data_IF_403279023616
#
_entry.id   IF_403279023616
#
_cell.length_a   1.000
_cell.length_b   1.000
_cell.length_c   1.000
_cell.angle_alpha   90.00
_cell.angle_beta   90.00
_cell.angle_gamma   90.00
#
_symmetry.space_group_name_H-M   'P 1'
#
loop_
_entity.id
_entity.type
_entity.pdbx_description
1 polymer ?
#
# COMPACT_ATOMS: atom_id res chain seq x y z
N UNK A 1 8.58 8.90 -4.89
CA UNK A 1 10.07 8.82 -4.29
C UNK A 1 9.51 9.05 -2.88
N UNK A 2 10.21 8.01 -2.84
CA UNK A 2 9.82 7.75 -1.03
C UNK A 2 10.80 8.29 -0.73
N UNK A 3 10.97 9.32 0.45
CA UNK A 3 12.17 9.99 1.42
C UNK A 3 11.92 9.42 2.95
N UNK A 4 12.99 8.81 3.49
CA UNK A 4 12.88 8.74 5.32
C UNK A 4 13.02 10.20 5.82
N UNK A 5 11.87 10.81 6.14
CA UNK A 5 11.92 12.06 6.58
C UNK A 5 12.28 12.18 8.28
N UNK A 6 13.41 12.57 8.57
CA UNK A 6 13.62 13.04 9.70
C UNK A 6 13.18 14.56 10.14
N UNK A 7 12.22 14.27 11.30
CA UNK A 7 11.17 14.92 11.95
C UNK A 7 9.92 15.40 11.97
N UNK A 8 8.94 15.19 13.20
CA UNK A 8 7.53 15.69 13.04
C UNK A 8 6.95 14.47 13.47
N UNK A 9 5.95 14.78 14.50
CA UNK A 9 5.64 13.63 15.66
C UNK A 9 4.40 12.98 14.79
N UNK A 10 3.72 12.93 13.18
CA UNK A 10 2.59 12.06 13.11
C UNK A 10 2.98 10.98 11.99
N UNK A 11 3.80 11.69 11.00
CA UNK A 11 4.12 10.24 10.40
C UNK A 11 5.01 9.38 10.44
N UNK A 12 6.30 9.85 11.47
CA UNK A 12 7.18 9.01 12.26
C UNK A 12 6.37 8.28 13.20
N UNK A 13 5.42 8.56 13.96
CA UNK A 13 4.85 7.50 14.98
C UNK A 13 3.88 5.98 13.70
N UNK A 14 4.01 6.18 12.74
CA UNK A 14 3.09 5.58 12.31
C UNK A 14 4.07 4.26 11.24
N UNK A 15 5.18 5.04 10.92
CA UNK A 15 6.24 4.34 10.28
C UNK A 15 6.95 3.31 11.48
N UNK A 16 7.18 4.26 12.31
CA UNK A 16 7.82 3.54 13.52
C UNK A 16 6.58 2.54 14.07
N UNK A 17 5.58 2.56 13.94
CA UNK A 17 4.29 1.36 15.02
C UNK A 17 4.74 0.26 13.80
N UNK A 18 5.23 -0.27 12.95
CA UNK A 18 4.82 -1.51 11.67
C UNK A 18 6.54 -1.21 11.82
N UNK A 19 7.28 -0.42 12.01
CA UNK A 19 9.25 -1.05 12.19
C UNK A 19 9.20 -1.73 13.84
N UNK A 20 8.58 -0.35 14.91
CA UNK A 20 8.97 -0.87 16.44
C UNK A 20 8.22 -2.18 16.78
N UNK A 21 6.81 -2.25 16.19
CA UNK A 21 6.13 -3.50 16.72
C UNK A 21 6.33 -4.55 15.61
N UNK A 22 7.01 -4.36 14.53
CA UNK A 22 7.68 -5.72 14.19
C UNK A 22 9.17 -5.75 14.99
N UNK A 23 9.14 -6.90 15.95
CA UNK A 23 10.42 -7.12 16.36
C UNK A 23 11.43 -7.46 14.92
N UNK A 24 13.02 -7.20 14.97
CA UNK A 24 13.79 -7.77 13.73
C UNK A 24 13.75 -8.87 13.45
N UNK A 25 13.55 -9.01 11.77
CA UNK A 25 13.13 -10.26 11.46
C UNK A 25 12.07 -10.94 11.40
N UNK A 26 11.00 -9.69 11.77
CA UNK A 26 9.49 -10.03 11.68
C UNK A 26 9.02 -10.73 9.95
N UNK A 27 8.10 -11.33 10.03
CA UNK A 27 7.84 -12.33 8.47
C UNK A 27 6.21 -11.77 8.28
N UNK A 28 6.54 -10.96 7.60
CA UNK A 28 4.70 -10.37 6.73
C UNK A 28 4.07 -11.19 5.55
N UNK A 29 2.69 -12.05 6.42
CA UNK A 29 2.30 -12.90 5.47
C UNK A 29 1.67 -12.25 4.13
N UNK A 30 2.12 -12.66 3.18
CA UNK A 30 0.94 -11.64 2.04
C UNK A 30 0.18 -13.10 1.38
N UNK A 31 -1.06 -12.37 1.45
CA UNK A 31 -2.16 -13.16 0.96
C UNK A 31 -2.63 -12.57 -0.35
N UNK A 32 -2.58 -13.62 -1.32
CA UNK A 32 -2.87 -12.87 -3.13
C UNK A 32 -4.66 -13.92 -2.91
N UNK A 33 -5.33 -12.88 -3.46
CA UNK A 33 -7.02 -13.82 -3.91
C UNK A 33 -6.49 -13.88 -5.20
N UNK A 34 -7.56 -15.40 -5.73
CA UNK A 34 -7.91 -15.08 -7.21
C UNK A 34 -6.39 -15.33 -7.92
N UNK A 35 -5.31 -15.64 -7.88
CA UNK A 35 -3.92 -15.62 -8.79
C UNK A 35 -3.87 -16.56 -9.82
N UNK A 36 -3.16 -16.21 -10.78
CA UNK A 36 -2.19 -17.18 -11.13
C UNK A 36 -1.12 -17.38 -11.61
N UNK A 37 0.28 -17.95 -11.90
CA UNK A 37 1.38 -18.33 -11.83
C UNK A 37 1.72 -16.46 -12.19
N UNK A 38 1.68 -15.97 -13.35
CA UNK A 38 2.28 -14.68 -13.66
C UNK A 38 1.51 -14.01 -12.64
N UNK A 39 0.59 -13.62 -12.31
CA UNK A 39 0.24 -12.72 -11.33
C UNK A 39 0.89 -12.26 -9.80
N UNK A 40 0.78 -13.89 -9.40
CA UNK A 40 1.82 -14.03 -8.27
C UNK A 40 3.18 -13.68 -8.29
N UNK A 41 3.93 -14.60 -9.55
CA UNK A 41 5.38 -14.04 -10.00
C UNK A 41 5.62 -12.27 -10.10
N UNK A 42 4.87 -11.53 -10.40
CA UNK A 42 4.96 -10.03 -10.81
C UNK A 42 4.86 -9.87 -9.38
N UNK A 43 3.89 -9.98 -8.76
CA UNK A 43 3.73 -9.05 -7.20
C UNK A 43 5.03 -9.85 -6.37
N UNK A 44 5.45 -11.05 -6.46
CA UNK A 44 6.64 -10.49 -5.67
C UNK A 44 7.85 -10.61 -5.99
N UNK A 45 8.33 -10.73 -7.00
CA UNK A 45 9.00 -9.92 -7.48
C UNK A 45 9.29 -8.61 -7.72
N UNK A 46 8.02 -7.87 -7.48
CA UNK A 46 7.99 -6.73 -7.74
C UNK A 46 8.33 -5.92 -6.04
N UNK A 47 7.20 -6.77 -4.83
CA UNK A 47 7.27 -6.66 -3.75
C UNK A 47 9.18 -6.67 -2.99
N UNK A 48 9.30 -7.93 -3.25
CA UNK A 48 10.97 -7.88 -2.84
C UNK A 48 12.00 -7.43 -3.13
N UNK A 49 11.59 -6.55 -3.83
CA UNK A 49 12.51 -4.99 -3.82
C UNK A 49 13.14 -4.12 -2.74
N UNK A 50 11.76 -4.42 -1.88
CA UNK A 50 11.80 -3.78 -0.37
C UNK A 50 12.65 -4.25 0.53
N UNK A 51 13.02 -6.19 0.09
CA UNK A 51 13.79 -6.49 1.18
C UNK A 51 15.05 -6.11 1.63
N UNK A 52 15.82 -5.47 0.68
CA UNK A 52 16.94 -4.84 1.27
C UNK A 52 17.34 -3.98 1.88
N UNK A 53 15.84 -3.29 2.06
CA UNK A 53 16.09 -1.72 2.68
C UNK A 53 15.35 -1.96 3.54
N UNK A 54 14.49 -3.08 4.64
CA UNK A 54 13.78 -3.26 5.50
C UNK A 54 14.67 -4.42 6.26
N UNK A 55 13.98 -4.76 7.50
CA UNK A 55 14.50 -5.46 8.20
C UNK A 55 13.05 -6.68 8.30
N UNK A 56 12.71 -7.32 7.52
CA UNK A 56 11.37 -8.05 7.34
C UNK A 56 11.74 -9.06 6.44
N UNK A 57 11.07 -10.12 6.35
CA UNK A 57 10.64 -11.04 5.93
C UNK A 57 9.70 -10.89 5.06
N UNK A 58 9.27 -11.72 3.88
CA UNK A 58 8.17 -11.89 3.01
C UNK A 58 7.49 -13.26 3.01
N UNK A 59 6.62 -13.86 3.61
CA UNK A 59 5.80 -15.04 3.25
C UNK A 59 4.44 -14.91 2.40
N UNK A 60 4.88 -15.22 1.08
CA UNK A 60 3.77 -15.62 0.12
C UNK A 60 2.71 -16.79 0.82
N UNK A 61 1.58 -16.37 0.49
CA UNK A 61 0.87 -17.64 0.97
C UNK A 61 0.08 -18.25 -0.26
N UNK A 62 0.07 -19.41 -0.47
CA UNK A 62 -0.76 -20.24 -1.13
C UNK A 62 -1.82 -21.03 -0.70
N UNK A 63 -3.01 -20.30 -1.14
CA UNK A 63 -4.16 -21.15 -0.25
C UNK A 63 -5.51 -21.24 -0.96
N UNK A 64 -6.52 -21.82 -0.73
CA UNK A 64 -7.52 -22.07 -1.72
C UNK A 64 -8.77 -21.28 -1.28
N UNK A 65 -9.08 -20.61 -2.12
CA UNK A 65 -10.68 -19.41 -2.14
C UNK A 65 -11.51 -20.46 -0.88
N UNK A 66 -11.63 -21.21 -0.91
CA UNK A 66 -12.54 -21.88 0.11
C UNK A 66 -12.24 -21.76 1.29
N UNK A 67 -10.85 -22.29 1.39
CA UNK A 67 -10.10 -21.77 3.26
C UNK A 67 -10.04 -20.42 3.34
N UNK A 68 -9.59 -19.64 2.77
CA UNK A 68 -10.09 -17.70 2.65
C UNK A 68 -11.23 -17.40 2.89
N UNK A 69 -12.07 -17.61 2.39
CA UNK A 69 -13.46 -17.37 3.07
C UNK A 69 -14.45 -17.89 4.07
N UNK A 70 -13.52 -18.91 4.46
CA UNK A 70 -14.24 -19.87 5.96
C UNK A 70 -13.52 -18.80 7.08
N UNK A 71 -12.20 -18.65 7.52
CA UNK A 71 -12.01 -18.06 8.00
C UNK A 71 -12.46 -16.63 8.46
N UNK A 72 -12.96 -16.43 9.93
CA UNK A 72 -12.95 -15.21 10.49
C UNK A 72 -11.38 -14.65 11.22
N UNK A 73 -10.29 -15.01 10.97
CA UNK A 73 -8.87 -14.57 11.18
C UNK A 73 -8.13 -13.89 9.82
N UNK A 74 -7.44 -12.78 10.21
CA UNK A 74 -6.68 -12.62 9.19
C UNK A 74 -5.12 -13.18 8.71
N UNK A 75 -5.91 -14.06 7.84
CA UNK A 75 -4.67 -15.31 7.18
C UNK A 75 -3.53 -14.47 6.55
N UNK A 76 -3.40 -12.73 5.84
CA UNK A 76 -1.97 -12.53 5.98
C UNK A 76 -2.08 -11.45 6.27
N UNK A 77 -1.03 -10.74 6.51
CA UNK A 77 -1.32 -9.08 7.32
C UNK A 77 -0.91 -7.92 5.94
N UNK A 78 -1.33 -8.47 4.80
CA UNK A 78 -1.38 -7.68 3.58
C UNK A 78 -1.98 -8.92 2.51
N UNK A 79 -3.32 -8.29 1.86
CA UNK A 79 -4.15 -9.15 1.28
C UNK A 79 -4.74 -8.35 0.35
N UNK A 80 -4.14 -8.90 -0.95
CA UNK A 80 -4.24 -8.30 -2.28
C UNK A 80 -5.08 -8.85 -3.10
N UNK A 81 -6.10 -7.81 -3.49
CA UNK A 81 -7.05 -8.29 -4.99
C UNK A 81 -6.22 -7.59 -6.09
N UNK A 82 -7.53 -8.20 -6.92
CA UNK A 82 -6.91 -7.69 -8.55
C UNK A 82 -8.10 -7.05 -9.78
N UNK A 83 -8.38 -5.85 -9.64
CA UNK A 83 -9.34 -5.36 -10.45
C UNK A 83 -9.10 -4.42 -11.62
N UNK A 84 -9.77 -4.79 -13.07
CA UNK A 84 -9.51 -4.25 -13.78
C UNK A 84 -9.28 -2.43 -14.32
N UNK A 85 -10.64 -1.84 -12.98
CA UNK A 85 -10.08 -0.69 -12.73
C UNK A 85 -8.91 -0.09 -12.14
N UNK A 86 -8.36 -0.79 -11.73
CA UNK A 86 -6.95 -0.36 -11.26
C UNK A 86 -5.86 -0.50 -12.09
N UNK A 87 -6.15 -0.85 -13.21
CA UNK A 87 -4.91 -0.92 -14.34
C UNK A 87 -4.43 0.32 -14.62
N UNK A 88 -2.90 0.50 -14.39
CA UNK A 88 -2.08 1.51 -14.32
C UNK A 88 -2.47 2.53 -12.76
N UNK A 89 -3.08 1.94 -11.89
CA UNK A 89 -2.84 2.38 -10.24
C UNK A 89 -2.88 1.56 -9.99
N UNK A 90 -3.50 1.57 -8.44
CA UNK A 90 -3.03 0.54 -7.03
C UNK A 90 -4.02 1.53 -6.28
N UNK A 91 -4.53 1.30 -4.86
CA UNK A 91 -4.42 1.48 -3.70
C UNK A 91 -4.32 0.47 -2.29
N UNK A 92 -3.53 1.22 -1.41
CA UNK A 92 -3.21 0.25 -0.44
C UNK A 92 -3.31 0.75 0.44
N UNK A 93 -4.13 -0.01 2.20
CA UNK A 93 -3.77 0.86 3.22
C UNK A 93 -2.28 0.77 3.91
N UNK A 94 -2.31 1.59 5.06
CA UNK A 94 -0.90 1.76 5.50
C UNK A 94 -0.81 1.09 6.48
N UNK A 95 0.49 0.57 6.59
CA UNK A 95 0.80 -0.14 7.55
C UNK A 95 -0.04 -0.85 8.71
N UNK A 96 -0.93 -0.63 9.87
CA UNK A 96 -1.33 -1.65 10.64
C UNK A 96 -2.78 -1.03 9.88
N UNK A 97 -3.27 -0.31 9.46
CA UNK A 97 -4.46 -0.58 8.98
C UNK A 97 -4.72 -1.61 8.07
N UNK A 98 -3.78 -2.65 7.69
CA UNK A 98 -4.11 -3.70 7.00
C UNK A 98 -4.51 -4.44 7.67
N UNK A 99 -4.69 -4.64 9.47
CA UNK A 99 -5.11 -5.14 9.65
C UNK A 99 -6.35 -4.97 10.78
N UNK A 100 -7.21 -4.17 10.33
CA UNK A 100 -8.64 -3.44 10.83
C UNK A 100 -9.63 -3.54 9.88
N UNK A 101 -10.43 -4.07 10.08
CA UNK A 101 -11.73 -4.22 10.04
C UNK A 101 -11.89 -5.58 9.34
N UNK A 102 -12.72 -6.15 8.00
CA UNK A 102 -13.20 -7.27 7.44
C UNK A 102 -11.64 -7.96 6.98
N UNK A 103 -11.51 -9.48 7.52
CA UNK A 103 -10.31 -10.08 7.85
C UNK A 103 -10.20 -10.81 6.03
N UNK A 104 -11.48 -10.65 5.63
CA UNK A 104 -11.79 -11.61 3.89
C UNK A 104 -11.52 -10.48 2.89
N UNK A 105 -11.93 -9.27 3.78
CA UNK A 105 -11.37 -7.51 2.71
C UNK A 105 -10.21 -7.85 2.20
N UNK A 106 -9.73 -7.35 1.07
CA UNK A 106 -8.41 -6.67 0.76
C UNK A 106 -7.88 -5.84 1.32
N UNK A 107 -6.48 -5.74 1.58
CA UNK A 107 -5.91 -4.58 1.82
C UNK A 107 -5.33 -3.84 1.23
N UNK A 108 -4.87 -4.37 0.34
CA UNK A 108 -4.45 -3.59 -1.03
C UNK A 108 -4.94 -4.09 -2.72
N UNK A 109 -5.35 -3.45 -3.11
CA UNK A 109 -6.32 -3.74 -4.87
C UNK A 109 -5.00 -3.11 -5.69
N UNK A 110 -4.56 -4.13 -6.74
CA UNK A 110 -3.87 -3.80 -7.87
C UNK A 110 -5.31 -4.15 -9.06
N UNK A 111 -3.99 -3.80 -10.29
CA UNK A 111 -4.48 -4.03 -11.41
C UNK A 111 -4.47 -5.48 -11.80
N UNK A 112 -4.35 -5.55 -13.42
CA UNK A 112 -4.26 -6.85 -14.09
C UNK A 112 -3.49 -6.89 -15.28
N UNK A 113 -2.79 -5.68 -15.73
CA UNK A 113 -1.65 -5.58 -16.54
C UNK A 113 -0.35 -6.07 -16.19
N UNK A 114 -0.05 -7.56 -15.59
CA UNK A 114 1.02 -7.72 -14.93
C UNK A 114 2.28 -7.67 -15.72
N UNK A 115 2.11 -7.67 -16.82
CA UNK A 115 3.16 -7.56 -17.68
C UNK A 115 3.69 -6.29 -18.15
N UNK A 116 2.74 -5.52 -17.55
CA UNK A 116 3.04 -3.71 -17.94
C UNK A 116 4.03 -3.51 -16.80
N UNK A 117 5.16 -2.33 -17.21
CA UNK A 117 6.32 -2.11 -16.31
C UNK A 117 5.79 -1.01 -14.93
N UNK A 118 4.42 -0.67 -15.96
CA UNK A 118 3.67 0.32 -14.67
C UNK A 118 2.66 -0.41 -13.46
N UNK A 119 3.11 -1.79 -13.76
CA UNK A 119 2.44 -2.74 -12.53
C UNK A 119 3.43 -3.05 -11.42
N UNK A 120 4.26 -3.49 -12.50
CA UNK A 120 5.83 -3.07 -11.19
C UNK A 120 5.91 -2.45 -10.33
N UNK A 121 6.41 -1.07 -11.20
CA UNK A 121 5.87 0.03 -10.19
C UNK A 121 4.58 0.26 -9.53
N UNK A 122 3.63 0.39 -9.41
CA UNK A 122 2.60 0.45 -8.59
C UNK A 122 2.94 -0.92 -7.68
N UNK A 123 3.01 -2.17 -7.43
CA UNK A 123 3.51 -2.72 -6.41
C UNK A 123 4.40 -2.49 -6.08
N UNK A 124 5.42 -1.65 -6.20
CA UNK A 124 6.62 -1.29 -5.02
C UNK A 124 5.58 -0.22 -4.48
N UNK A 125 4.96 0.16 -5.45
CA UNK A 125 4.54 1.99 -5.19
C UNK A 125 3.34 1.80 -3.50
N UNK A 126 2.19 0.60 -3.74
CA UNK A 126 1.49 -0.13 -2.84
C UNK A 126 2.39 -0.65 -1.64
N UNK A 127 3.09 -1.35 -2.38
CA UNK A 127 4.06 -2.24 -0.76
C UNK A 127 4.78 -0.87 0.36
N UNK A 128 5.36 0.27 -0.23
CA UNK A 128 5.32 0.92 0.50
C UNK A 128 4.79 1.97 1.61
N UNK A 129 3.14 1.74 1.29
CA UNK A 129 2.50 2.25 2.15
C UNK A 129 1.84 1.03 2.93
N UNK A 130 1.71 -0.27 2.28
CA UNK A 130 1.78 -1.27 2.93
C UNK A 130 2.79 -1.49 4.42
N UNK A 131 3.89 -1.02 3.91
CA UNK A 131 4.88 -1.01 4.52
C UNK A 131 4.96 0.67 6.01
N UNK A 132 3.97 0.96 5.63
CA UNK A 132 3.72 2.50 6.52
C UNK A 132 4.18 3.70 6.14
N UNK A 133 4.26 3.69 4.87
CA UNK A 133 4.82 4.99 4.38
C UNK A 133 3.90 5.96 3.41
N UNK A 134 3.60 7.25 3.78
CA UNK A 134 2.85 8.03 2.77
C UNK A 134 3.69 8.67 1.97
N UNK A 135 2.62 9.44 1.36
CA UNK A 135 3.15 10.54 0.05
C UNK A 135 4.03 11.64 0.88
N UNK A 136 5.29 11.80 0.10
CA UNK A 136 5.83 12.76 0.13
C UNK A 136 5.80 13.93 0.44
N UNK A 137 4.86 14.14 -0.78
CA UNK A 137 4.02 15.50 -0.78
C UNK A 137 3.07 15.76 0.31
N UNK A 138 2.61 14.96 1.00
CA UNK A 138 2.10 15.21 2.13
C UNK A 138 2.97 15.42 3.75
N UNK A 139 4.03 15.72 3.21
CA UNK A 139 4.72 16.03 4.53
C UNK A 139 5.24 17.17 5.12
N UNK A 140 4.92 17.70 6.17
CA UNK A 140 4.31 18.86 6.64
C UNK A 140 5.35 19.67 6.25
N UNK A 141 7.28 19.35 6.31
CA UNK A 141 8.16 19.65 5.84
C UNK A 141 8.78 20.14 4.22
N UNK A 142 7.56 19.12 3.44
CA UNK A 142 7.65 19.22 1.88
C UNK A 142 8.30 20.04 1.04
N UNK A 143 7.73 21.33 1.50
CA UNK A 143 7.61 22.69 0.96
C UNK A 143 7.14 23.06 -0.38
N UNK A 144 6.59 22.19 -0.42
CA UNK A 144 6.19 22.03 -2.17
C UNK A 144 5.30 23.43 -1.93
N UNK A 145 5.61 24.88 -3.19
CA UNK A 145 4.89 25.86 -3.76
C UNK A 145 3.22 25.34 -4.46
N UNK A 146 2.73 24.79 -3.81
CA UNK A 146 1.19 24.49 -4.42
C UNK A 146 0.84 25.66 -4.66
N UNK A 147 0.79 25.65 -6.08
CA UNK A 147 -0.42 26.55 -7.09
C UNK A 147 -2.13 26.23 -6.31
N UNK A 148 -2.49 26.45 -5.24
CA UNK A 148 -3.59 25.94 -4.33
C UNK A 148 -5.03 26.16 -5.52
N UNK A 149 -5.29 27.03 -5.92
CA UNK A 149 -6.17 27.34 -6.73
C UNK A 149 -6.61 26.86 -8.45
N UNK A 150 -5.39 26.72 -8.45
CA UNK A 150 -5.14 25.51 -10.23
C UNK A 150 -5.19 23.86 -9.22
N UNK A 151 -4.88 23.86 -8.12
CA UNK A 151 -4.67 22.12 -7.73
C UNK A 151 -6.12 22.31 -7.22
N UNK A 152 -7.07 22.50 -6.64
CA UNK A 152 -8.50 22.75 -6.44
C UNK A 152 -9.32 22.87 -7.56
N UNK A 153 -8.96 23.67 -8.97
CA UNK A 153 -9.30 23.89 -10.05
C UNK A 153 -9.45 22.47 -10.85
N UNK A 154 -8.47 21.78 -10.66
CA UNK A 154 -7.93 20.55 -11.16
C UNK A 154 -8.88 19.24 -10.44
N UNK A 155 -8.78 19.29 -9.20
CA UNK A 155 -9.28 17.90 -8.42
C UNK A 155 -10.27 18.55 -7.57
N UNK A 156 -10.81 19.58 -7.76
CA UNK A 156 -12.42 19.25 -7.12
C UNK A 156 -13.22 18.80 -8.05
N UNK A 157 -14.13 17.81 -7.62
CA UNK A 157 -15.38 17.38 -8.51
C UNK A 157 -16.38 17.03 -7.11
N UNK A 158 -17.35 16.11 -8.22
CA UNK A 158 -18.49 15.83 -7.03
C UNK A 158 -18.42 14.72 -6.22
N UNK A 159 -17.05 14.05 -6.43
CA UNK A 159 -16.85 13.27 -5.11
C UNK A 159 -15.36 13.30 -4.75
N UNK A 160 -14.99 14.75 -4.81
CA UNK A 160 -13.67 15.26 -4.12
C UNK A 160 -13.54 16.53 -3.82
N UNK A 161 -13.93 16.90 -2.64
CA UNK A 161 -14.40 18.14 -2.22
C UNK A 161 -13.44 18.83 -1.89
N UNK A 162 -13.01 20.39 -1.58
CA UNK A 162 -12.29 20.97 -0.94
C UNK A 162 -10.89 20.92 0.21
N UNK A 163 -12.27 20.56 1.07
CA UNK A 163 -12.09 19.98 2.41
C UNK A 163 -11.14 18.66 2.18
N UNK A 164 -10.77 17.38 1.32
CA UNK A 164 -10.34 16.42 1.07
C UNK A 164 -9.47 16.82 0.13
N UNK A 165 -9.70 18.15 -0.63
CA UNK A 165 -8.07 18.19 -1.21
C UNK A 165 -7.29 19.12 -0.37
N UNK A 166 -7.48 19.37 0.68
CA UNK A 166 -6.62 20.24 1.34
C UNK A 166 -6.10 18.95 2.23
N UNK A 167 -6.82 18.18 2.87
CA UNK A 167 -6.47 16.81 3.43
C UNK A 167 -5.38 16.01 2.92
N UNK A 168 -5.97 15.53 1.66
CA UNK A 168 -4.81 14.91 0.81
C UNK A 168 -3.51 15.00 -0.13
N UNK A 169 -3.33 16.59 -0.14
CA UNK A 169 -2.82 17.29 -1.00
C UNK A 169 -1.44 18.55 -0.52
N UNK A 170 -2.12 18.94 0.50
CA UNK A 170 -1.48 20.18 1.26
C UNK A 170 -1.34 19.59 2.31
#
# INVERSE_FOLDING_TARGET
MFVLGRHGNTLHQVLHLFLETAKPGKTLRILIFEYNELSFAAVKNAASKWLPYINLNFEFIEMDEQDIFSSEEFLGDIRIDFQPSFDNSGGSRIGTDAITGDPQAPSMTLGTKFSSPYFEYTVIHEFGHALGLGHEHQHPDAGIPWDREKTYAHMISSTFTRAEVDANVF
#
